data_IF_703862501849
#
_entry.id   IF_703862501849
#
_cell.length_a   1.000
_cell.length_b   1.000
_cell.length_c   1.000
_cell.angle_alpha   90.00
_cell.angle_beta   90.00
_cell.angle_gamma   90.00
#
_symmetry.space_group_name_H-M   'P 1'
#
loop_
_entity.id
_entity.type
_entity.pdbx_description
1 polymer ?
#
# COMPACT_ATOMS: atom_id res chain seq x y z
N UNK A 1 -9.40 6.81 8.41
CA UNK A 1 -9.12 5.67 7.95
C UNK A 1 -10.22 4.57 8.49
N UNK A 2 -10.36 3.72 7.30
CA UNK A 2 -11.68 2.77 7.63
C UNK A 2 -11.17 1.39 7.37
N UNK A 3 -12.11 0.08 8.04
CA UNK A 3 -11.18 -1.32 8.08
C UNK A 3 -12.46 -1.99 7.51
N UNK A 4 -12.27 -3.02 6.54
CA UNK A 4 -13.94 -3.27 5.77
C UNK A 4 -13.25 -5.06 6.08
N UNK A 5 -14.15 -5.93 6.38
CA UNK A 5 -13.83 -7.21 6.54
C UNK A 5 -13.61 -7.24 7.92
N UNK A 6 -13.85 -6.93 9.04
CA UNK A 6 -14.71 -7.33 10.09
C UNK A 6 -14.99 -8.86 10.48
N UNK A 7 -14.87 -8.93 12.00
CA UNK A 7 -15.69 -10.33 12.41
C UNK A 7 -17.32 -9.80 12.75
N UNK A 8 -18.06 -10.48 11.83
CA UNK A 8 -19.32 -10.08 12.08
C UNK A 8 -20.38 -8.75 11.08
N UNK A 9 -19.42 -8.29 10.15
CA UNK A 9 -19.36 -7.03 9.28
C UNK A 9 -20.34 -7.72 8.32
N UNK A 10 -20.97 -6.93 8.06
CA UNK A 10 -22.07 -7.30 6.42
C UNK A 10 -22.12 -6.10 5.51
N UNK A 11 -22.70 -5.96 4.61
CA UNK A 11 -22.63 -5.27 3.60
C UNK A 11 -23.17 -3.40 3.93
N UNK A 12 -24.38 -4.21 5.02
CA UNK A 12 -25.59 -2.86 5.28
C UNK A 12 -24.60 -2.30 6.29
N UNK A 13 -23.69 -2.29 7.42
CA UNK A 13 -23.35 -1.99 8.56
C UNK A 13 -21.85 -1.63 7.40
N UNK A 14 -21.36 -2.10 6.54
CA UNK A 14 -20.08 -1.03 5.83
C UNK A 14 -20.59 -0.16 5.41
N UNK A 15 -21.62 -0.42 4.54
CA UNK A 15 -22.22 0.84 4.11
C UNK A 15 -22.49 1.81 4.93
N UNK A 16 -23.53 1.76 5.80
CA UNK A 16 -23.17 2.71 6.68
C UNK A 16 -22.15 3.35 7.31
N UNK A 17 -21.08 2.69 7.51
CA UNK A 17 -19.82 3.45 7.94
C UNK A 17 -19.38 4.27 6.95
N UNK A 18 -19.20 3.88 5.33
CA UNK A 18 -19.44 4.48 4.46
C UNK A 18 -19.70 6.20 4.50
N UNK A 19 -21.37 6.07 4.25
CA UNK A 19 -22.15 6.75 4.27
C UNK A 19 -21.59 8.03 5.75
N UNK A 20 -21.28 7.30 6.73
CA UNK A 20 -21.20 8.25 7.93
C UNK A 20 -20.19 9.41 7.88
N UNK A 21 -19.00 8.68 7.63
CA UNK A 21 -17.39 9.04 7.09
C UNK A 21 -17.60 9.94 5.72
N UNK A 22 -18.64 9.82 4.64
CA UNK A 22 -18.42 10.98 3.79
C UNK A 22 -19.15 11.94 3.99
N UNK A 23 -20.45 11.96 4.91
CA UNK A 23 -21.14 13.31 5.98
C UNK A 23 -20.44 14.07 6.65
N UNK A 24 -18.85 13.66 7.22
CA UNK A 24 -17.80 14.01 7.72
C UNK A 24 -17.18 15.11 6.78
N UNK A 25 -17.38 14.98 5.38
CA UNK A 25 -16.96 15.70 4.12
C UNK A 25 -15.13 15.51 4.04
N UNK A 26 -14.40 14.27 4.34
CA UNK A 26 -13.04 14.20 4.58
C UNK A 26 -12.52 14.91 3.04
N UNK A 27 -11.46 15.24 3.36
CA UNK A 27 -10.51 15.44 2.33
C UNK A 27 -10.02 13.86 1.65
N UNK A 28 -9.68 13.20 2.33
CA UNK A 28 -9.18 12.16 2.23
C UNK A 28 -9.90 10.78 2.96
N UNK A 29 -9.96 9.88 2.33
CA UNK A 29 -9.93 8.01 2.94
C UNK A 29 -9.44 7.07 2.82
N UNK A 30 -9.26 6.31 3.95
CA UNK A 30 -7.91 5.10 3.60
C UNK A 30 -9.19 4.12 3.75
N UNK A 31 -9.54 3.12 3.27
CA UNK A 31 -10.46 1.76 3.25
C UNK A 31 -9.23 0.64 3.17
N UNK A 32 -9.10 0.14 4.20
CA UNK A 32 -8.47 -1.06 4.15
C UNK A 32 -9.07 -2.46 4.17
N UNK A 33 -8.52 -3.65 3.82
CA UNK A 33 -9.34 -5.22 4.10
C UNK A 33 -8.51 -5.35 5.62
N UNK A 34 -9.25 -5.87 6.37
CA UNK A 34 -8.43 -6.67 7.29
C UNK A 34 -8.02 -8.05 6.77
N UNK A 35 -6.51 -7.98 7.45
CA UNK A 35 -5.73 -8.85 7.80
C UNK A 35 -5.51 -9.44 8.83
N UNK A 36 -5.37 -10.51 9.14
CA UNK A 36 -5.07 -11.59 10.06
C UNK A 36 -3.81 -11.85 10.20
N UNK A 37 -2.95 -10.60 10.97
CA UNK A 37 -1.14 -11.09 11.34
C UNK A 37 -1.22 -12.31 12.38
N UNK A 38 -0.41 -13.67 12.06
CA UNK A 38 0.24 -14.19 12.69
C UNK A 38 0.64 -13.66 14.18
N UNK A 39 0.42 -14.26 15.07
CA UNK A 39 0.59 -13.77 16.56
C UNK A 39 -0.46 -12.88 17.09
N UNK A 40 -1.09 -12.38 16.44
CA UNK A 40 -2.19 -11.21 17.19
C UNK A 40 -3.32 -12.07 18.35
N UNK A 41 -4.01 -11.15 18.84
CA UNK A 41 -5.20 -12.19 19.84
C UNK A 41 -6.51 -12.38 18.52
N UNK A 42 -6.40 -11.34 17.63
CA UNK A 42 -7.51 -11.77 16.57
C UNK A 42 -7.22 -12.97 15.98
N UNK A 43 -5.57 -13.28 15.22
CA UNK A 43 -5.13 -14.65 14.85
C UNK A 43 -5.63 -16.10 15.87
N UNK A 44 -5.71 -15.40 16.98
CA UNK A 44 -6.22 -16.76 18.14
C UNK A 44 -7.34 -17.09 18.34
N UNK A 45 -8.20 -15.54 17.92
CA UNK A 45 -9.89 -15.92 17.59
C UNK A 45 -10.51 -16.82 16.43
N UNK A 46 -9.61 -16.26 15.27
CA UNK A 46 -9.91 -16.93 14.14
C UNK A 46 -9.70 -18.38 13.91
N UNK A 47 -8.48 -18.45 14.67
CA UNK A 47 -8.29 -20.23 15.13
C UNK A 47 -8.70 -21.04 15.96
N UNK A 48 -9.75 -20.22 16.73
CA UNK A 48 -10.89 -20.61 17.76
C UNK A 48 -12.43 -20.76 16.84
N UNK A 49 -12.24 -20.42 15.59
CA UNK A 49 -13.71 -20.75 15.28
C UNK A 49 -14.51 -19.36 14.92
N UNK A 50 -13.97 -17.65 15.02
CA UNK A 50 -14.21 -16.87 14.70
C UNK A 50 -14.24 -16.84 13.62
N UNK A 51 -15.55 -16.18 12.50
CA UNK A 51 -16.07 -16.11 11.44
C UNK A 51 -15.73 -14.70 10.96
N UNK A 52 -14.80 -14.64 9.45
CA UNK A 52 -14.73 -13.40 9.25
C UNK A 52 -15.38 -13.71 8.04
N UNK A 53 -15.70 -12.22 7.42
CA UNK A 53 -16.24 -12.50 5.95
C UNK A 53 -15.05 -13.10 4.69
N UNK A 54 -15.62 -13.84 3.74
CA UNK A 54 -14.66 -14.58 2.87
C UNK A 54 -14.35 -14.28 1.96
N UNK A 55 -13.50 -14.36 0.82
CA UNK A 55 -12.68 -13.48 -0.06
C UNK A 55 -13.73 -12.78 -0.94
N UNK A 56 -14.77 -13.40 -1.07
CA UNK A 56 -15.67 -12.53 -2.10
C UNK A 56 -16.28 -12.07 -1.45
N UNK A 57 -16.93 -11.88 -0.23
CA UNK A 57 -17.39 -10.92 0.38
C UNK A 57 -16.77 -9.73 0.44
N UNK A 58 -15.21 -10.27 1.19
CA UNK A 58 -14.31 -9.07 1.14
C UNK A 58 -13.95 -8.25 -0.20
N UNK A 59 -13.87 -8.94 -1.58
CA UNK A 59 -13.85 -7.90 -2.62
C UNK A 59 -15.57 -7.17 -3.01
N UNK A 60 -16.67 -8.55 -2.58
CA UNK A 60 -17.65 -7.52 -3.23
C UNK A 60 -17.80 -5.83 -2.09
N UNK A 61 -17.22 -5.26 -0.42
CA UNK A 61 -16.82 -4.64 0.21
C UNK A 61 -15.84 -3.84 -0.79
N UNK A 62 -15.06 -4.66 -1.33
CA UNK A 62 -13.99 -3.17 -1.33
C UNK A 62 -14.88 -2.73 -3.13
N UNK A 63 -14.76 -3.76 -4.25
CA UNK A 63 -15.54 -3.05 -5.29
C UNK A 63 -16.67 -1.98 -4.90
N UNK A 64 -17.72 -2.12 -4.22
CA UNK A 64 -18.89 -1.56 -3.40
C UNK A 64 -18.21 -0.01 -3.03
N UNK A 65 -17.16 -0.17 -2.16
CA UNK A 65 -16.68 0.98 -1.66
C UNK A 65 -15.79 1.93 -3.20
N UNK A 66 -14.94 1.65 -3.86
CA UNK A 66 -14.14 1.74 -5.17
C UNK A 66 -15.03 2.73 -6.01
N UNK A 67 -16.39 1.85 -6.39
CA UNK A 67 -17.33 2.74 -6.89
C UNK A 67 -18.56 3.63 -6.35
N UNK A 68 -18.69 3.24 -4.86
CA UNK A 68 -19.36 4.54 -4.10
C UNK A 68 -18.65 5.85 -3.76
N UNK A 69 -17.21 5.52 -3.40
CA UNK A 69 -16.36 6.89 -3.33
C UNK A 69 -15.80 7.46 -4.65
N UNK A 70 -15.88 6.87 -5.71
CA UNK A 70 -15.58 7.55 -6.83
C UNK A 70 -16.71 8.28 -7.16
N UNK A 71 -17.87 7.57 -6.90
CA UNK A 71 -18.90 8.36 -7.58
C UNK A 71 -19.51 9.90 -6.31
N UNK A 72 -18.65 9.89 -5.34
CA UNK A 72 -18.90 11.14 -4.40
C UNK A 72 -17.58 11.49 -4.59
N UNK A 73 -16.88 11.70 -5.43
CA UNK A 73 -15.75 12.72 -5.97
C UNK A 73 -15.03 12.87 -5.21
N UNK A 74 -14.41 10.94 -4.52
CA UNK A 74 -13.31 10.22 -4.04
C UNK A 74 -12.35 9.26 -4.76
N UNK A 75 -12.27 9.92 -6.25
CA UNK A 75 -11.50 8.67 -6.80
C UNK A 75 -10.26 7.80 -6.30
N UNK A 76 -9.91 6.50 -6.40
CA UNK A 76 -8.98 6.19 -6.38
C UNK A 76 -7.77 6.33 -7.02
N UNK A 77 -6.52 6.80 -5.91
CA UNK A 77 -5.62 6.87 -6.50
C UNK A 77 -4.17 5.30 -6.18
N UNK A 78 -4.39 5.20 -5.32
CA UNK A 78 -3.76 4.32 -4.99
C UNK A 78 -4.84 2.41 -4.35
N UNK A 79 -4.18 1.36 -4.48
CA UNK A 79 -5.26 -0.09 -4.05
C UNK A 79 -6.11 0.06 -2.51
N UNK A 80 -5.61 1.25 -1.80
CA UNK A 80 -6.71 1.27 -0.60
C UNK A 80 -6.99 2.68 -0.02
N UNK A 81 -6.06 3.64 -1.31
CA UNK A 81 -6.65 5.15 -0.69
C UNK A 81 -7.61 5.97 -1.92
N UNK A 82 -7.85 6.98 -1.01
CA UNK A 82 -8.96 7.76 -1.89
C UNK A 82 -8.73 8.90 -1.46
N UNK A 83 -8.76 9.94 -2.28
CA UNK A 83 -8.66 11.86 -2.11
C UNK A 83 -9.57 12.12 -2.99
N UNK A 84 -9.83 13.34 -2.83
CA UNK A 84 -10.09 14.47 -3.67
C UNK A 84 -9.23 14.85 -4.27
N UNK A 85 -9.42 15.85 -5.50
CA UNK A 85 -8.46 15.84 -6.42
C UNK A 85 -7.49 16.49 -5.65
N UNK A 86 -6.45 16.74 -5.46
CA UNK A 86 -5.29 17.14 -4.99
C UNK A 86 -5.13 17.14 -3.73
N UNK A 87 -5.40 15.86 -3.07
CA UNK A 87 -5.48 15.73 -1.57
C UNK A 87 -4.90 14.14 -1.31
N UNK A 88 -4.42 13.73 -1.89
CA UNK A 88 -3.44 12.47 -2.36
C UNK A 88 -2.60 12.70 -1.20
N UNK A 89 -2.60 11.47 -0.72
CA UNK A 89 -1.14 11.60 0.55
C UNK A 89 -0.05 11.58 -0.49
N UNK A 90 0.76 12.50 -0.13
CA UNK A 90 2.38 12.80 -0.45
C UNK A 90 3.43 11.88 -0.16
N UNK A 91 2.94 10.97 1.00
CA UNK A 91 3.95 10.25 2.01
C UNK A 91 3.47 9.27 1.44
N UNK A 92 2.14 8.46 1.25
CA UNK A 92 1.85 7.01 0.47
C UNK A 92 2.21 7.45 -0.92
N UNK A 93 2.40 7.85 -1.65
CA UNK A 93 2.98 8.47 -3.13
C UNK A 93 4.37 8.33 -2.97
N UNK A 94 4.83 8.77 -2.09
CA UNK A 94 6.59 8.27 -2.02
C UNK A 94 6.79 6.88 -2.12
N UNK A 95 6.18 5.92 -1.63
CA UNK A 95 6.73 4.56 -1.42
C UNK A 95 6.19 4.19 -2.71
N UNK A 96 4.80 4.15 -3.04
CA UNK A 96 4.48 3.42 -4.08
C UNK A 96 5.04 4.10 -5.76
N UNK A 97 5.76 5.05 -5.67
CA UNK A 97 6.44 5.60 -6.97
C UNK A 97 7.90 5.20 -6.41
N UNK A 98 8.77 4.84 -5.51
CA UNK A 98 9.69 4.21 -5.32
C UNK A 98 10.85 5.37 -5.03
N UNK A 99 10.10 6.14 -4.19
CA UNK A 99 10.85 7.79 -3.91
C UNK A 99 11.98 7.52 -2.90
N UNK A 100 13.04 8.15 -2.65
CA UNK A 100 14.05 7.71 -1.66
C UNK A 100 13.34 8.37 -0.63
N UNK A 101 13.05 8.29 0.73
CA UNK A 101 12.78 8.49 1.79
C UNK A 101 13.50 8.21 3.12
N UNK A 102 13.60 8.73 4.12
CA UNK A 102 14.42 8.11 5.46
C UNK A 102 13.10 8.38 6.68
N UNK A 103 13.12 7.18 7.36
CA UNK A 103 12.30 7.08 8.40
C UNK A 103 13.43 7.17 9.73
N UNK A 104 12.70 7.79 10.91
CA UNK A 104 13.26 8.45 12.02
C UNK A 104 12.55 7.31 13.12
N UNK A 105 13.03 7.17 14.42
CA UNK A 105 13.28 6.01 15.45
C UNK A 105 13.07 4.94 15.37
N UNK A 106 12.81 4.40 16.62
CA UNK A 106 13.49 3.03 16.47
C UNK A 106 12.14 2.19 15.45
N UNK A 107 12.78 1.39 15.25
CA UNK A 107 11.73 0.49 14.14
C UNK A 107 12.29 1.13 12.94
N UNK A 108 12.01 2.39 12.76
CA UNK A 108 12.16 2.38 11.09
C UNK A 108 12.96 2.33 10.07
N UNK A 109 12.37 2.10 9.18
CA UNK A 109 12.71 1.63 7.51
C UNK A 109 13.25 3.21 7.14
N UNK A 110 14.46 2.99 6.04
CA UNK A 110 14.82 4.17 5.22
C UNK A 110 15.17 3.24 4.07
N UNK A 111 14.86 4.23 2.44
CA UNK A 111 15.34 3.70 1.41
C UNK A 111 15.77 5.02 0.64
N UNK A 112 17.54 5.14 0.75
CA UNK A 112 17.94 6.42 0.47
C UNK A 112 19.43 6.00 0.37
N UNK A 113 19.88 6.72 -0.72
CA UNK A 113 21.11 6.70 -1.23
C UNK A 113 21.36 4.82 -1.76
N UNK A 114 20.35 4.41 -2.37
CA UNK A 114 20.86 3.12 -2.62
C UNK A 114 21.14 2.20 -1.79
N UNK A 115 20.42 2.54 -0.83
CA UNK A 115 20.58 1.00 0.34
C UNK A 115 18.98 1.57 1.26
N UNK A 116 18.51 -0.13 1.26
CA UNK A 116 17.43 0.31 1.84
C UNK A 116 18.02 -0.33 3.48
N UNK A 117 17.36 0.33 4.74
CA UNK A 117 18.13 0.07 6.12
C UNK A 117 17.16 0.35 7.32
N UNK A 118 17.04 -0.26 7.93
CA UNK A 118 16.56 0.04 9.51
C UNK A 118 17.00 0.12 10.71
N UNK A 119 16.15 1.04 11.56
CA UNK A 119 16.94 1.23 12.71
C UNK A 119 16.50 -0.11 13.89
N UNK A 120 17.23 -0.05 15.11
CA UNK A 120 17.15 -0.66 15.88
C UNK A 120 15.71 -0.94 16.74
N UNK A 121 14.98 -2.16 16.88
CA UNK A 121 13.34 -1.88 17.05
C UNK A 121 13.60 -1.64 18.85
N UNK A 122 14.15 -2.25 19.37
CA UNK A 122 14.63 -2.01 21.46
C UNK A 122 14.78 -0.58 21.75
N UNK A 123 13.79 -0.09 22.23
CA UNK A 123 13.65 1.52 22.44
C UNK A 123 15.01 1.99 23.29
N UNK A 124 15.04 0.80 24.36
CA UNK A 124 16.39 1.09 25.62
C UNK A 124 17.94 0.98 24.47
N UNK A 125 18.18 0.23 23.73
CA UNK A 125 18.87 -0.14 22.35
C UNK A 125 18.66 1.11 21.71
N UNK A 126 17.81 1.90 21.53
CA UNK A 126 17.71 2.93 20.35
C UNK A 126 18.51 4.40 21.10
N UNK A 127 17.78 4.62 22.15
CA UNK A 127 18.08 5.60 22.79
C UNK A 127 19.47 5.44 23.41
N UNK A 128 19.98 4.62 23.81
CA UNK A 128 21.61 4.12 24.32
C UNK A 128 22.85 4.13 22.88
N UNK A 129 21.88 3.90 21.58
CA UNK A 129 22.88 4.13 20.79
C UNK A 129 23.03 5.67 20.29
N UNK A 130 22.16 6.43 20.40
CA UNK A 130 21.55 7.94 19.90
C UNK A 130 22.95 8.78 20.96
N UNK A 131 22.59 8.63 22.70
CA UNK A 131 23.62 8.64 23.99
C UNK A 131 24.77 9.05 23.46
N UNK A 132 25.20 7.48 23.07
CA UNK A 132 26.58 7.23 23.13
C UNK A 132 27.27 6.81 21.69
N UNK A 133 27.19 7.25 20.77
CA UNK A 133 27.58 7.69 19.61
C UNK A 133 27.43 6.17 18.52
N UNK A 134 26.67 4.87 19.20
CA UNK A 134 26.69 3.75 18.44
C UNK A 134 26.33 3.96 17.35
N UNK A 135 26.60 2.35 16.64
CA UNK A 135 25.49 2.53 15.16
C UNK A 135 24.06 1.57 15.88
N UNK A 136 23.16 2.42 14.95
CA UNK A 136 21.78 2.54 15.23
C UNK A 136 20.85 1.55 14.35
N UNK A 137 21.98 1.02 12.97
CA UNK A 137 21.26 0.20 11.95
C UNK A 137 21.59 -1.26 12.38
N UNK A 138 19.77 -1.75 12.72
CA UNK A 138 19.42 -3.36 12.57
C UNK A 138 19.97 -3.88 11.15
N UNK A 139 19.47 -3.81 10.30
CA UNK A 139 19.52 -4.10 8.79
C UNK A 139 20.24 -3.19 7.58
N UNK A 140 20.70 -3.20 6.87
CA UNK A 140 21.11 -2.91 5.95
C UNK A 140 21.49 -3.52 4.41
N UNK A 141 20.57 -3.15 3.42
CA UNK A 141 20.83 -4.01 1.55
C UNK A 141 20.88 -3.08 0.74
N UNK A 142 21.97 -3.36 -0.41
CA UNK A 142 22.21 -2.84 -0.92
C UNK A 142 21.17 -3.60 -2.55
N UNK A 143 19.93 -2.83 -2.81
CA UNK A 143 19.12 -3.83 -3.73
C UNK A 143 19.81 -3.28 -4.91
N UNK A 144 19.77 -4.56 -5.75
CA UNK A 144 20.18 -4.83 -7.44
C UNK A 144 19.08 -3.90 -8.51
N UNK A 145 19.75 -3.37 -9.74
CA UNK A 145 18.86 -2.47 -10.03
C UNK A 145 17.84 -3.41 -10.89
N UNK A 146 17.85 -4.21 -10.52
CA UNK A 146 17.08 -5.72 -11.57
C UNK A 146 15.91 -5.95 -10.48
N UNK A 147 16.26 -6.32 -9.25
CA UNK A 147 15.20 -6.18 -7.75
C UNK A 147 14.56 -5.06 -7.70
N UNK A 148 15.04 -3.85 -7.96
CA UNK A 148 14.28 -2.01 -7.93
C UNK A 148 13.44 -2.30 -9.07
N UNK A 149 13.91 -2.94 -10.47
CA UNK A 149 12.68 -2.74 -11.36
C UNK A 149 11.33 -3.62 -11.45
N UNK A 150 11.78 -4.61 -10.69
CA UNK A 150 10.73 -5.96 -9.89
C UNK A 150 9.78 -4.72 -9.32
N UNK A 151 10.30 -4.01 -8.26
CA UNK A 151 9.33 -3.23 -7.03
C UNK A 151 8.86 -2.25 -7.58
N UNK A 152 9.30 -1.73 -8.82
CA UNK A 152 8.83 -0.65 -9.10
C UNK A 152 7.36 -1.41 -10.03
N UNK A 153 7.40 -2.37 -10.74
CA UNK A 153 6.61 -3.10 -11.28
C UNK A 153 5.58 -2.96 -10.05
N UNK A 154 5.72 -4.08 -9.65
CA UNK A 154 4.71 -4.46 -8.16
C UNK A 154 4.17 -3.33 -7.52
N UNK A 155 4.64 -2.23 -7.36
CA UNK A 155 4.43 -1.14 -6.42
C UNK A 155 3.27 0.16 -7.89
N UNK A 156 4.06 0.11 -8.64
CA UNK A 156 3.00 0.94 -9.84
C UNK A 156 2.01 0.11 -10.36
N UNK A 157 1.76 -1.07 -9.89
CA UNK A 157 0.58 -1.46 -10.75
C UNK A 157 -0.57 -1.79 -9.23
N UNK A 158 0.12 -1.03 -8.32
CA UNK A 158 -0.99 -0.78 -7.31
C UNK A 158 -1.69 0.57 -7.25
N UNK A 159 -1.52 1.40 -8.01
CA UNK A 159 -1.76 3.07 -8.33
C UNK A 159 -2.31 3.37 -9.50
N UNK A 160 -3.46 4.69 -9.24
CA UNK A 160 -3.91 4.76 -10.86
C UNK A 160 -3.16 5.08 -11.68
N UNK A 161 -1.92 5.57 -12.07
CA UNK A 161 -0.82 6.17 -12.72
C UNK A 161 -0.34 4.98 -13.51
N UNK A 162 -0.28 3.68 -12.70
CA UNK A 162 0.18 2.24 -13.68
C UNK A 162 1.69 2.59 -13.69
N UNK A 163 2.24 1.58 -14.69
CA UNK A 163 3.65 2.11 -15.35
C UNK A 163 3.97 2.46 -16.26
N UNK A 164 4.81 3.81 -16.41
CA UNK A 164 4.93 4.74 -17.34
C UNK A 164 6.68 3.96 -18.09
N UNK A 165 6.56 3.73 -18.76
CA UNK A 165 7.55 2.85 -19.92
C UNK A 165 8.50 4.14 -20.05
N UNK A 166 8.26 4.89 -20.15
CA UNK A 166 10.28 6.42 -20.00
C UNK A 166 10.78 5.99 -18.94
N UNK A 167 9.42 6.19 -17.48
CA UNK A 167 10.23 6.33 -16.46
C UNK A 167 11.23 4.93 -15.89
N UNK A 168 10.37 3.49 -16.36
CA UNK A 168 11.32 2.53 -16.11
C UNK A 168 12.21 2.01 -17.32
N UNK A 169 12.54 2.64 -18.64
CA UNK A 169 13.73 2.74 -19.28
C UNK A 169 14.92 3.78 -18.55
N UNK A 170 14.45 5.11 -18.14
CA UNK A 170 15.09 5.56 -18.13
C UNK A 170 15.94 5.97 -16.78
N UNK A 171 15.24 4.88 -15.51
CA UNK A 171 15.24 4.90 -13.90
C UNK A 171 16.56 3.22 -14.08
N UNK A 172 15.88 2.57 -14.88
CA UNK A 172 16.30 0.82 -14.22
C UNK A 172 17.57 0.88 -15.77
N UNK A 173 17.34 1.51 -17.02
CA UNK A 173 18.02 1.09 -18.13
C UNK A 173 17.86 -0.07 -18.52
N UNK A 174 16.80 -0.47 -18.40
CA UNK A 174 16.12 -1.55 -19.39
C UNK A 174 14.86 -1.79 -20.38
N UNK A 175 15.46 -2.78 -21.20
CA UNK A 175 14.11 -3.11 -21.91
C UNK A 175 12.74 -2.86 -21.58
N UNK A 176 12.15 -2.37 -22.32
CA UNK A 176 10.32 -2.63 -22.05
C UNK A 176 9.73 -3.31 -22.46
N UNK A 177 10.13 -3.78 -24.03
CA UNK A 177 9.55 -4.58 -24.97
C UNK A 177 9.14 -5.82 -24.42
N UNK A 178 9.70 -6.74 -23.27
CA UNK A 178 9.81 -8.07 -23.16
C UNK A 178 8.87 -7.93 -21.64
N UNK A 179 8.19 -6.71 -21.04
CA UNK A 179 6.96 -6.66 -20.16
C UNK A 179 6.20 -5.99 -20.73
N UNK A 180 5.91 -5.59 -21.83
CA UNK A 180 4.85 -4.92 -22.45
C UNK A 180 4.03 -6.02 -23.42
N UNK A 181 5.05 -7.01 -23.55
CA UNK A 181 4.08 -8.51 -24.37
C UNK A 181 3.38 -8.90 -23.49
N UNK A 182 3.74 -9.13 -21.95
CA UNK A 182 3.37 -9.75 -20.95
C UNK A 182 1.65 -8.39 -20.25
N UNK A 183 2.47 -7.24 -20.64
CA UNK A 183 1.65 -6.92 -19.59
C UNK A 183 0.12 -6.92 -21.08
N UNK A 184 0.07 -7.49 -22.69
CA UNK A 184 -0.78 -6.78 -23.28
C UNK A 184 -1.91 -8.24 -23.12
N UNK A 185 -1.74 -9.25 -22.69
CA UNK A 185 -2.32 -9.87 -22.09
C UNK A 185 -3.83 -9.70 -20.50
N UNK A 186 -3.03 -8.44 -20.08
CA UNK A 186 -4.04 -8.48 -18.93
C UNK A 186 -4.69 -7.33 -20.14
N UNK A 187 -4.38 -6.48 -20.85
CA UNK A 187 -5.53 -5.64 -21.63
C UNK A 187 -6.29 -6.07 -22.98
N UNK A 188 -5.70 -7.62 -23.52
CA UNK A 188 -6.94 -8.39 -23.82
C UNK A 188 -7.96 -8.77 -23.13
N UNK A 189 -7.90 -9.07 -21.80
CA UNK A 189 -8.96 -9.50 -20.96
C UNK A 189 -10.15 -8.29 -20.20
N UNK A 190 -8.98 -6.96 -20.46
CA UNK A 190 -10.14 -6.06 -19.99
C UNK A 190 -9.20 -5.75 -18.54
N UNK A 191 -8.22 -6.13 -17.76
CA UNK A 191 -7.95 -6.11 -16.91
C UNK A 191 -6.58 -4.79 -17.02
N UNK A 192 -6.79 -4.41 -17.83
CA UNK A 192 -5.64 -3.15 -18.16
C UNK A 192 -5.66 -2.58 -19.10
N UNK A 193 -5.62 -1.54 -18.86
CA UNK A 193 -5.62 -0.35 -20.16
C UNK A 193 -4.23 0.31 -20.60
N UNK A 194 -4.07 0.53 -21.68
CA UNK A 194 -3.02 1.19 -22.39
C UNK A 194 -3.28 2.44 -23.15
N UNK A 195 -2.76 3.69 -22.31
CA UNK A 195 -2.70 4.97 -22.05
C UNK A 195 -2.00 5.50 -22.88
#
# INVERSE_FOLDING_TARGET
>A
DLIYGLPGQTMDSWKATVEHALSLIPQHLSCYGLKVEEGTPLAARVAQGEILPDDDQQADLYLWTVGRLERAGYPQYEISNFAKPGFASRHNLRYWLTRPYIGFGPGAHSDFGGRRYSFVRDLDGYIDGVLRGGSLIDSEELIPRRERSGEYLMLRLRTAQGIEEWEYRGTYFMDFAPLEARLEQFCDKGWAERT
#
